data_IF_387831199820
#
_entry.id   IF_387831199820
#
_cell.length_a   1.000
_cell.length_b   1.000
_cell.length_c   1.000
_cell.angle_alpha   90.00
_cell.angle_beta   90.00
_cell.angle_gamma   90.00
#
_symmetry.space_group_name_H-M   'P 1'
#
loop_
_entity.id
_entity.type
_entity.pdbx_description
1 polymer ?
#
# COMPACT_ATOMS: atom_id res chain seq x y z
N UNK A 1 4.70 2.53 -9.16
CA UNK A 1 4.59 1.51 -9.27
C UNK A 1 3.89 0.67 -7.99
N UNK A 2 2.98 -0.04 -7.86
CA UNK A 2 2.43 -0.13 -6.06
C UNK A 2 1.95 -1.74 -6.10
N UNK A 3 2.43 -2.52 -5.14
CA UNK A 3 1.73 -3.76 -5.37
C UNK A 3 0.87 -3.80 -4.06
N UNK A 4 -0.06 -4.67 -4.33
CA UNK A 4 -0.92 -5.03 -3.12
C UNK A 4 -1.23 -6.68 -2.59
N UNK A 5 -1.20 -6.81 -1.82
CA UNK A 5 -1.02 -8.70 -1.20
C UNK A 5 -1.88 -8.78 -0.48
N UNK A 6 -2.92 -9.29 -0.13
CA UNK A 6 -3.58 -9.90 1.36
C UNK A 6 -2.94 -11.00 2.08
N UNK A 7 -3.03 -10.48 3.29
CA UNK A 7 -1.73 -11.47 3.99
C UNK A 7 -2.95 -11.48 5.80
N UNK A 8 -3.14 -12.07 5.95
CA UNK A 8 -4.34 -12.33 7.57
C UNK A 8 -5.05 -11.61 7.71
N UNK A 9 -5.98 -11.19 6.48
CA UNK A 9 -6.92 -10.40 6.68
C UNK A 9 -6.58 -8.86 6.22
N UNK A 10 -5.26 -8.51 6.60
CA UNK A 10 -5.12 -7.18 6.07
C UNK A 10 -4.41 -7.19 4.42
N UNK A 11 -4.92 -5.84 4.36
CA UNK A 11 -4.10 -5.24 2.33
C UNK A 11 -2.67 -4.61 3.10
N UNK A 12 -1.26 -5.11 2.70
CA UNK A 12 -0.25 -4.63 2.42
C UNK A 12 0.01 -4.39 0.85
N UNK A 13 0.28 -2.78 1.12
CA UNK A 13 0.84 -1.71 -0.08
C UNK A 13 2.32 -1.75 0.02
N UNK A 14 2.62 -2.24 -1.00
CA UNK A 14 4.51 -1.65 -1.35
C UNK A 14 4.34 -0.96 -2.52
N UNK A 15 5.22 0.22 -2.35
CA UNK A 15 5.72 1.10 -3.88
C UNK A 15 6.72 0.58 -4.68
N UNK A 16 7.07 0.56 -5.37
CA UNK A 16 8.41 -0.05 -6.26
C UNK A 16 8.73 0.77 -7.40
N UNK A 17 9.66 1.34 -7.53
CA UNK A 17 10.20 2.34 -8.67
C UNK A 17 10.61 1.88 -9.65
N UNK A 18 10.50 0.24 -9.51
CA UNK A 18 10.66 -0.75 -10.96
C UNK A 18 10.05 -1.48 -11.49
N UNK A 19 9.73 -1.44 -12.32
CA UNK A 19 8.70 -2.86 -12.74
C UNK A 19 9.15 -4.27 -12.52
N UNK A 20 10.98 -4.76 -13.01
CA UNK A 20 11.36 -5.80 -12.69
C UNK A 20 11.06 -6.21 -11.05
N UNK A 21 11.33 -5.53 -10.30
CA UNK A 21 10.90 -5.72 -8.66
C UNK A 21 9.84 -6.30 -8.33
N UNK A 22 9.04 -5.08 -8.76
CA UNK A 22 7.24 -5.67 -8.70
C UNK A 22 6.82 -6.40 -8.81
N UNK A 23 7.08 -7.13 -10.40
CA UNK A 23 7.02 -8.44 -11.11
C UNK A 23 7.38 -9.62 -10.47
N UNK A 24 8.68 -9.47 -10.16
CA UNK A 24 9.15 -10.70 -8.85
C UNK A 24 8.72 -10.46 -7.42
N UNK A 25 8.27 -9.75 -7.23
CA UNK A 25 7.70 -9.54 -5.82
C UNK A 25 6.06 -10.32 -5.81
N UNK A 26 4.99 -10.01 -6.51
CA UNK A 26 3.92 -10.79 -6.96
C UNK A 26 4.53 -12.44 -7.50
N UNK A 27 5.30 -12.44 -7.91
CA UNK A 27 5.95 -14.25 -8.17
C UNK A 27 6.27 -14.78 -7.29
N UNK A 28 7.12 -14.15 -6.58
CA UNK A 28 7.41 -14.71 -4.95
C UNK A 28 5.55 -14.80 -4.14
N UNK A 29 4.71 -13.66 -4.25
CA UNK A 29 3.74 -14.15 -3.59
C UNK A 29 2.71 -15.11 -4.14
N UNK A 30 2.75 -15.12 -5.21
CA UNK A 30 2.07 -16.29 -5.85
C UNK A 30 2.24 -17.50 -5.49
N UNK A 31 3.74 -17.98 -5.64
CA UNK A 31 4.34 -18.45 -4.88
C UNK A 31 4.37 -19.35 -4.06
N UNK A 32 4.17 -18.52 -3.07
CA UNK A 32 3.80 -18.80 -1.35
C UNK A 32 2.00 -18.80 -1.12
N UNK A 33 1.39 -18.98 -2.63
CA UNK A 33 -0.28 -19.11 -2.20
C UNK A 33 -1.06 -17.77 -1.47
N UNK A 34 -0.18 -16.88 -1.61
CA UNK A 34 -0.42 -15.53 -1.79
C UNK A 34 -1.29 -14.48 -2.48
N UNK A 35 -3.01 -14.53 -2.45
CA UNK A 35 -3.13 -13.31 -3.52
C UNK A 35 -2.39 -12.45 -3.33
N UNK A 36 -1.66 -11.79 -5.01
CA UNK A 36 -1.28 -10.39 -5.50
C UNK A 36 -1.28 -9.83 -6.23
N UNK A 37 -1.38 -8.30 -6.63
CA UNK A 37 -1.72 -7.64 -7.94
C UNK A 37 -0.76 -6.63 -8.11
N UNK A 38 -0.56 -6.38 -9.52
CA UNK A 38 0.39 -4.98 -9.47
C UNK A 38 -0.43 -3.65 -10.14
N UNK A 39 -0.31 -2.92 -9.67
CA UNK A 39 -1.15 -1.90 -10.31
C UNK A 39 0.11 -0.81 -10.22
N UNK A 40 -0.72 -0.13 -11.60
CA UNK A 40 0.46 1.10 -12.27
C UNK A 40 -0.64 2.70 -11.34
N UNK A 41 0.40 3.17 -10.80
CA UNK A 41 -0.22 4.30 -10.06
C UNK A 41 0.53 5.97 -10.27
N UNK A 42 0.39 6.73 -10.16
CA UNK A 42 0.98 7.82 -10.33
C UNK A 42 1.05 8.66 -9.11
N UNK A 43 2.35 9.10 -8.41
CA UNK A 43 2.66 9.87 -7.07
C UNK A 43 2.16 10.62 -7.10
N UNK A 44 1.49 11.25 -6.45
CA UNK A 44 1.50 12.86 -5.96
C UNK A 44 2.06 13.42 -4.98
N UNK A 45 3.04 14.46 -5.00
CA UNK A 45 3.58 15.28 -3.91
C UNK A 45 2.67 15.43 -3.05
N UNK A 46 2.61 15.10 -1.83
CA UNK A 46 1.64 15.79 -0.63
C UNK A 46 2.21 16.74 -0.38
N UNK A 47 2.02 18.38 -0.08
CA UNK A 47 2.10 19.01 0.76
C UNK A 47 2.43 18.81 2.24
N UNK A 48 3.12 18.40 3.25
CA UNK A 48 3.58 18.54 4.18
C UNK A 48 2.47 18.73 5.77
N UNK A 49 1.89 20.12 5.30
CA UNK A 49 1.16 20.81 5.90
C UNK A 49 -0.73 19.96 5.88
N UNK A 50 -0.69 19.24 4.86
CA UNK A 50 -1.92 18.93 5.19
C UNK A 50 -2.29 17.51 5.79
N UNK A 51 -0.62 16.14 5.78
CA UNK A 51 -0.47 15.27 6.55
C UNK A 51 -1.56 15.62 7.88
N UNK A 52 -0.93 16.43 8.47
CA UNK A 52 -1.19 16.96 10.14
C UNK A 52 -2.57 17.32 10.34
N UNK A 53 -3.80 17.20 9.35
CA UNK A 53 -4.63 17.12 9.42
C UNK A 53 -5.89 16.05 9.70
N UNK A 54 -4.95 15.05 8.38
CA UNK A 54 -5.78 13.88 8.25
C UNK A 54 -5.17 12.58 9.54
N UNK A 55 -4.03 13.31 10.31
CA UNK A 55 -4.12 12.57 11.42
C UNK A 55 -4.84 12.74 12.53
N UNK A 56 -5.84 13.38 12.68
CA UNK A 56 -6.86 13.89 13.85
C UNK A 56 -7.82 13.19 13.51
N UNK A 57 -8.52 13.43 12.66
CA UNK A 57 -10.32 12.71 11.98
C UNK A 57 -9.75 11.24 12.20
N UNK A 58 -8.54 10.12 12.25
CA UNK A 58 -8.57 8.80 11.65
C UNK A 58 -8.50 8.19 13.17
N UNK A 59 -7.91 8.94 14.18
CA UNK A 59 -7.99 8.60 15.99
C UNK A 59 -8.98 8.66 16.78
N UNK A 60 -10.12 9.56 16.14
CA UNK A 60 -11.05 10.22 17.12
C UNK A 60 -12.30 9.72 17.59
N UNK A 61 -11.82 8.16 17.11
CA UNK A 61 -13.10 7.24 17.52
C UNK A 61 -13.30 6.77 19.25
N UNK A 62 -13.64 7.18 19.88
CA UNK A 62 -13.75 6.81 21.50
C UNK A 62 -13.68 8.17 22.75
N UNK A 63 -14.98 8.51 22.84
CA UNK A 63 -15.05 9.09 23.88
C UNK A 63 -16.48 10.26 23.91
N UNK A 64 -17.45 9.95 24.02
CA UNK A 64 -18.95 10.11 24.72
C UNK A 64 -20.14 9.67 24.29
#
# INVERSE_FOLDING_TARGET
MVLAGIRNGGTRRRVYFNLPSAHLAVERAHRRGLPASLHLVRLLPVPMADLDSLGHDALGGGGR
#
